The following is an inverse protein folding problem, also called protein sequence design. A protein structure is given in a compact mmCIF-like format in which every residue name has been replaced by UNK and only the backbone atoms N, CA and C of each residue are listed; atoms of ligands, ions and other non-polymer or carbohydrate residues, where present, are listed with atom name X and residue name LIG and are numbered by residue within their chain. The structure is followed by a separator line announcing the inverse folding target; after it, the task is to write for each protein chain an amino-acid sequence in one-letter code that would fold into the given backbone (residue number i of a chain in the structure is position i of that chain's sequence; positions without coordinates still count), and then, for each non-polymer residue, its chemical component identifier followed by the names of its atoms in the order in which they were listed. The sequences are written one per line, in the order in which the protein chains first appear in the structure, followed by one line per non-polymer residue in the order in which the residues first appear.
data_IF_960926315826
#
_entry.id   IF_960926315826
#
_cell.length_a   1.000
_cell.length_b   1.000
_cell.length_c   1.000
_cell.angle_alpha   90.00
_cell.angle_beta   90.00
_cell.angle_gamma   90.00
#
_symmetry.space_group_name_H-M   'P 1'
#
loop_
_entity.id
_entity.type
_entity.pdbx_description
1 polymer ?
#
# COMPACT_ATOMS: atom_id res chain seq x y z
N UNK A 1 -14.74 17.40 10.81
CA UNK A 1 -14.28 16.41 9.81
C UNK A 1 -12.97 16.47 9.41
N UNK A 2 -11.77 16.28 9.64
CA UNK A 2 -10.30 16.41 9.34
C UNK A 2 -10.44 16.97 7.83
N UNK A 3 -9.62 17.62 7.32
CA UNK A 3 -9.26 17.41 5.96
C UNK A 3 -8.21 17.48 5.64
N UNK A 4 -7.25 17.60 4.25
CA UNK A 4 -5.58 17.66 4.14
C UNK A 4 -5.53 19.07 3.64
N UNK A 5 -4.92 19.80 4.12
CA UNK A 5 -4.81 21.55 4.03
C UNK A 5 -3.85 21.30 2.85
N UNK A 6 -3.96 20.94 1.86
CA UNK A 6 -3.19 20.83 0.27
C UNK A 6 -4.20 20.62 -0.75
N UNK A 7 -3.63 21.58 -1.86
CA UNK A 7 -4.72 21.54 -2.99
C UNK A 7 -4.22 19.50 -3.83
N UNK A 8 -5.60 18.65 -3.54
CA UNK A 8 -4.84 17.21 -3.88
C UNK A 8 -5.23 17.36 -5.42
N UNK A 9 -5.95 18.58 -6.22
CA UNK A 9 -5.69 18.41 -7.26
C UNK A 9 -4.67 18.19 -8.38
N UNK A 10 -3.58 18.48 -7.63
CA UNK A 10 -2.50 18.55 -8.47
C UNK A 10 -1.45 17.08 -8.02
N UNK A 11 -1.88 16.55 -7.35
CA UNK A 11 -1.89 14.85 -7.11
C UNK A 11 -1.22 14.22 -8.13
N UNK A 12 0.10 13.20 -8.60
CA UNK A 12 -0.47 12.49 -9.66
C UNK A 12 -0.36 11.19 -9.41
N UNK A 13 0.17 10.87 -8.22
CA UNK A 13 1.41 9.43 -8.00
C UNK A 13 0.91 9.71 -5.83
N UNK A 14 0.83 8.27 -5.41
CA UNK A 14 0.91 7.46 -4.56
C UNK A 14 1.81 6.61 -4.27
N UNK A 15 2.74 7.26 -3.29
CA UNK A 15 4.13 6.24 -2.82
C UNK A 15 3.70 6.30 -1.16
N UNK A 16 3.11 5.06 -0.92
CA UNK A 16 3.41 4.13 0.36
C UNK A 16 4.85 3.38 1.08
N UNK A 17 4.69 3.62 2.34
CA UNK A 17 5.73 2.42 3.21
C UNK A 17 4.63 1.53 3.02
N UNK A 18 5.15 0.47 3.62
CA UNK A 18 4.37 -0.60 4.04
C UNK A 18 4.21 -1.30 5.90
N UNK A 19 4.83 -0.64 6.58
CA UNK A 19 4.94 -1.54 7.58
C UNK A 19 4.49 -0.33 8.67
N UNK A 20 2.68 -0.23 8.66
CA UNK A 20 2.51 0.97 9.89
C UNK A 20 1.68 1.92 9.06
N UNK A 21 2.02 1.46 7.51
CA UNK A 21 1.17 2.46 6.43
C UNK A 21 -0.06 1.87 5.71
N UNK A 22 -0.03 0.85 5.23
CA UNK A 22 -0.85 -0.65 4.69
C UNK A 22 -0.91 -1.55 5.53
N UNK A 23 0.07 -2.49 6.28
CA UNK A 23 0.00 -3.14 7.09
C UNK A 23 -0.16 -2.41 8.31
N UNK A 24 -0.37 -3.69 9.54
CA UNK A 24 -0.62 -3.03 10.76
C UNK A 24 0.89 -2.94 11.45
N UNK A 25 1.27 -1.91 12.41
CA UNK A 25 2.39 -2.02 12.73
C UNK A 25 2.98 -2.75 14.12
N UNK A 26 2.23 -3.91 14.27
CA UNK A 26 2.68 -4.91 14.78
C UNK A 26 2.11 -6.12 14.71
N UNK A 27 2.50 -7.03 13.99
CA UNK A 27 2.40 -7.68 13.41
C UNK A 27 2.60 -9.50 14.17
N UNK A 28 2.19 -10.67 14.07
CA UNK A 28 2.43 -12.09 14.31
C UNK A 28 3.29 -12.66 13.68
N UNK A 29 4.66 -13.16 14.30
CA UNK A 29 5.87 -13.32 13.42
C UNK A 29 5.54 -15.02 12.78
N UNK A 30 5.26 -15.34 11.48
CA UNK A 30 4.97 -16.23 11.05
C UNK A 30 6.08 -17.84 11.19
N UNK A 31 5.88 -18.50 10.51
CA UNK A 31 6.85 -19.90 11.35
C UNK A 31 8.53 -20.05 10.10
N UNK A 32 8.37 -18.93 9.38
CA UNK A 32 9.40 -18.43 8.52
C UNK A 32 10.35 -17.55 9.56
N UNK A 33 10.43 -16.95 10.52
CA UNK A 33 10.48 -15.70 11.31
C UNK A 33 10.40 -14.21 10.74
N UNK A 34 9.58 -14.51 9.72
CA UNK A 34 8.97 -13.37 9.04
C UNK A 34 7.36 -12.72 9.49
N UNK A 35 8.03 -11.35 9.67
CA UNK A 35 6.04 -10.65 10.13
C UNK A 35 5.22 -11.19 8.85
N UNK A 36 4.32 -11.61 9.93
CA UNK A 36 2.85 -11.72 8.90
C UNK A 36 2.10 -10.58 8.54
N UNK A 37 2.12 -9.83 7.79
CA UNK A 37 1.69 -8.54 7.14
C UNK A 37 0.40 -8.82 6.68
N UNK A 38 -0.31 -7.44 7.40
CA UNK A 38 -1.83 -7.30 7.10
C UNK A 38 -2.25 -6.63 6.02
N UNK A 39 -3.46 -6.78 5.50
CA UNK A 39 -4.01 -5.56 4.53
C UNK A 39 -5.45 -5.16 4.83
N UNK A 40 -5.76 -4.15 4.54
CA UNK A 40 -7.12 -4.04 4.79
C UNK A 40 -7.86 -3.74 3.17
N UNK A 41 -9.11 -4.26 3.02
CA UNK A 41 -9.85 -4.43 1.83
C UNK A 41 -10.27 -3.20 1.32
N UNK A 42 -10.71 -2.61 2.45
CA UNK A 42 -11.46 -0.60 1.94
C UNK A 42 -9.91 -0.14 1.38
N UNK A 43 -8.67 -0.18 1.87
CA UNK A 43 -6.99 0.29 1.19
C UNK A 43 -7.07 -0.08 -0.25
N UNK A 44 -7.55 -1.59 -0.11
CA UNK A 44 -7.22 -2.30 -1.50
C UNK A 44 -7.67 -1.40 -2.75
N UNK A 45 -9.23 -1.16 -2.66
CA UNK A 45 -10.40 -1.32 -2.93
C UNK A 45 -9.88 0.14 -3.74
N UNK A 46 -9.80 1.04 -2.47
CA UNK A 46 -9.46 2.75 -3.08
C UNK A 46 -8.04 2.54 -4.15
N UNK A 47 -7.10 2.01 -3.67
CA UNK A 47 -6.03 1.92 -4.32
C UNK A 47 -5.70 1.60 -5.89
N UNK A 48 -6.47 0.39 -6.24
CA UNK A 48 -7.30 -0.18 -7.49
C UNK A 48 -8.13 0.71 -7.91
N UNK A 49 -8.80 1.52 -7.31
CA UNK A 49 -9.97 2.37 -8.09
C UNK A 49 -8.78 3.87 -8.00
N UNK A 50 -7.98 4.32 -7.81
CA UNK A 50 -7.29 5.43 -7.81
C UNK A 50 -6.10 5.06 -9.06
N UNK A 51 -5.67 3.87 -9.20
CA UNK A 51 -4.63 3.42 -10.56
C UNK A 51 -5.91 3.51 -11.72
N UNK A 52 -7.12 2.87 -11.28
CA UNK A 52 -7.69 3.37 -12.45
C UNK A 52 -8.63 4.41 -13.31
N UNK A 53 -8.18 5.30 -12.38
CA UNK A 53 -8.56 7.03 -12.21
C UNK A 53 -7.03 7.52 -12.86
N UNK A 54 -5.77 6.69 -13.36
CA UNK A 54 -4.92 7.00 -13.71
C UNK A 54 -3.66 7.69 -13.15
N UNK A 55 -3.99 7.40 -11.55
CA UNK A 55 -2.60 7.84 -10.49
C UNK A 55 -1.88 6.66 -10.22
N UNK A 56 -0.41 7.21 -10.47
CA UNK A 56 0.44 6.10 -10.31
C UNK A 56 0.35 5.60 -8.78
N UNK A 57 0.81 4.45 -8.71
CA UNK A 57 0.85 3.99 -7.04
C UNK A 57 2.28 2.73 -7.32
N UNK A 58 2.61 3.23 -5.95
CA UNK A 58 3.76 2.80 -5.43
C UNK A 58 4.20 2.49 -4.01
N UNK A 59 4.56 0.96 -3.78
CA UNK A 59 4.94 0.85 -2.41
C UNK A 59 6.69 0.15 -2.55
N UNK A 60 7.62 1.47 -1.31
CA UNK A 60 8.73 1.43 -0.95
C UNK A 60 8.63 0.82 0.66
N UNK A 61 9.48 -0.37 0.91
CA UNK A 61 9.64 -0.58 1.91
C UNK A 61 11.00 -1.60 2.21
N UNK A 62 11.46 -1.52 3.71
CA UNK A 62 12.65 -1.94 3.84
C UNK A 62 12.73 -3.24 3.87
N UNK A 63 11.80 -4.14 4.13
CA UNK A 63 10.96 -5.64 4.12
C UNK A 63 10.74 -5.96 2.68
N UNK A 64 11.16 -7.25 2.53
CA UNK A 64 10.49 -8.18 1.52
C UNK A 64 9.56 -9.25 1.38
N UNK A 65 8.70 -9.08 0.84
CA UNK A 65 7.93 -10.08 0.95
C UNK A 65 6.81 -10.60 -0.71
N UNK A 66 7.28 -11.66 -0.99
CA UNK A 66 6.84 -12.12 -2.39
C UNK A 66 5.31 -12.23 -2.42
N UNK A 67 5.01 -12.00 -1.37
CA UNK A 67 3.07 -12.44 -1.25
C UNK A 67 2.76 -10.75 -1.40
N UNK A 68 3.21 -9.84 -0.48
CA UNK A 68 2.72 -8.41 -0.67
C UNK A 68 3.40 -7.74 -2.03
N UNK A 69 4.14 -8.55 -2.78
CA UNK A 69 4.73 -7.91 -3.96
C UNK A 69 3.49 -8.36 -4.96
N UNK A 70 2.98 -9.43 -5.29
CA UNK A 70 2.51 -9.97 -6.16
C UNK A 70 0.76 -9.49 -5.60
N UNK A 71 0.56 -9.20 -4.82
CA UNK A 71 -0.89 -8.56 -4.06
C UNK A 71 -1.03 -7.26 -4.77
N UNK A 72 0.00 -6.17 -4.85
CA UNK A 72 0.13 -5.00 -5.18
C UNK A 72 0.40 -4.87 -6.51
N UNK A 73 1.00 -5.69 -7.24
CA UNK A 73 0.67 -5.83 -8.28
C UNK A 73 -0.51 -6.29 -8.98
N UNK A 74 -1.20 -7.08 -8.49
CA UNK A 74 -2.76 -7.25 -8.51
C UNK A 74 -3.94 -6.13 -8.66
N UNK A 75 -3.26 -5.10 -7.68
CA UNK A 75 -4.07 -3.57 -7.54
C UNK A 75 -3.52 -2.86 -8.73
N UNK A 76 -2.78 -3.09 -9.34
CA UNK A 76 -2.25 -2.24 -10.38
C UNK A 76 -0.99 -1.36 -10.10
N UNK A 77 -0.57 -1.41 -9.11
CA UNK A 77 0.83 -0.67 -8.34
C UNK A 77 2.10 -1.20 -9.68
N UNK A 78 2.58 0.19 -10.44
CA UNK A 78 3.31 0.23 -11.19
C UNK A 78 5.18 -0.10 -10.72
N UNK A 79 5.22 0.39 -8.99
CA UNK A 79 6.29 0.70 -8.30
C UNK A 79 6.33 -0.28 -7.33
N UNK A 80 7.14 -1.29 -7.06
CA UNK A 80 6.85 -2.36 -5.62
C UNK A 80 8.35 -2.65 -5.76
#
# INVERSE_FOLDING_TARGET
MSSIPHDLSQIKAFVLDMDGVVSANVSPVGPDGMPMRTVNVKDGYAMQYAVKQGYTLAVISGGASEAMTERFRNLGAKYI
#
